data_IF_238796997432
#
_entry.id   IF_238796997432
#
_cell.length_a   1.000
_cell.length_b   1.000
_cell.length_c   1.000
_cell.angle_alpha   90.00
_cell.angle_beta   90.00
_cell.angle_gamma   90.00
#
_symmetry.space_group_name_H-M   'P 1'
#
loop_
_entity.id
_entity.type
_entity.pdbx_description
1 polymer ?
#
# COMPACT_ATOMS: atom_id res chain seq x y z
N UNK A 1 -22.84 6.98 -30.77
CA UNK A 1 -21.42 6.66 -30.76
C UNK A 1 -20.82 7.52 -29.83
N UNK A 2 -20.57 7.03 -28.61
CA UNK A 2 -20.32 8.33 -27.25
C UNK A 2 -20.43 7.30 -26.35
N UNK A 3 -20.57 6.32 -25.97
CA UNK A 3 -20.73 5.27 -24.57
C UNK A 3 -19.09 4.57 -24.01
N UNK A 4 -18.47 4.20 -25.03
CA UNK A 4 -17.29 3.56 -25.37
C UNK A 4 -16.14 4.63 -24.82
N UNK A 5 -16.12 5.47 -24.85
CA UNK A 5 -15.10 6.64 -24.74
C UNK A 5 -14.70 6.77 -22.73
N UNK A 6 -15.39 5.98 -21.67
CA UNK A 6 -15.65 6.17 -20.42
C UNK A 6 -14.84 4.83 -19.92
N UNK A 7 -15.05 3.82 -20.63
CA UNK A 7 -14.72 2.78 -19.53
C UNK A 7 -13.61 1.93 -19.94
N UNK A 8 -12.51 3.14 -20.79
CA UNK A 8 -11.04 2.60 -20.73
C UNK A 8 -9.76 3.37 -19.77
N UNK A 9 -10.48 4.51 -18.90
CA UNK A 9 -9.61 4.67 -18.40
C UNK A 9 -9.67 4.22 -16.65
N UNK A 10 -10.02 3.30 -16.43
CA UNK A 10 -10.01 2.22 -15.07
C UNK A 10 -9.38 1.28 -15.93
N UNK A 11 -7.55 1.69 -15.98
CA UNK A 11 -6.48 0.84 -16.12
C UNK A 11 -6.34 0.44 -14.59
N UNK A 12 -7.23 -0.98 -14.43
CA UNK A 12 -6.61 -1.74 -13.36
C UNK A 12 -5.04 -1.86 -12.64
N UNK A 13 -4.03 -1.15 -12.83
CA UNK A 13 -3.17 -1.53 -12.91
C UNK A 13 -2.65 -2.41 -11.62
N UNK A 14 -1.63 -3.35 -11.80
CA UNK A 14 -1.42 -4.05 -10.90
C UNK A 14 -0.62 -3.31 -10.02
N UNK A 15 -0.61 -3.35 -8.59
CA UNK A 15 0.33 -3.09 -7.93
C UNK A 15 2.07 -3.72 -7.99
N UNK A 16 2.80 -3.16 -7.49
CA UNK A 16 4.01 -3.78 -8.29
C UNK A 16 4.85 -3.32 -6.66
N UNK A 17 4.32 -2.40 -5.84
CA UNK A 17 4.86 -1.91 -4.48
C UNK A 17 3.82 -1.20 -3.55
N UNK A 18 4.22 -1.80 -2.09
CA UNK A 18 3.56 -0.90 -1.05
C UNK A 18 4.80 -0.03 -0.47
N UNK A 19 3.72 1.26 -0.38
CA UNK A 19 4.89 2.03 0.52
C UNK A 19 4.07 2.49 1.82
N UNK A 20 5.39 2.09 2.75
CA UNK A 20 4.48 2.31 4.05
C UNK A 20 4.99 3.83 4.69
N UNK A 21 3.88 4.45 5.22
CA UNK A 21 4.14 5.90 5.90
C UNK A 21 3.90 5.85 7.31
N UNK A 22 4.63 6.86 8.08
CA UNK A 22 4.77 6.84 9.27
C UNK A 22 4.34 8.54 9.85
N UNK A 23 2.87 9.12 9.66
CA UNK A 23 2.44 10.47 10.01
C UNK A 23 3.26 10.74 8.48
N UNK A 24 3.36 11.98 8.17
CA UNK A 24 3.99 12.37 7.02
C UNK A 24 5.17 11.53 6.37
N UNK A 25 6.01 10.99 7.24
CA UNK A 25 7.34 10.35 6.85
C UNK A 25 7.06 9.23 5.66
N UNK A 26 7.60 9.12 4.82
CA UNK A 26 7.94 7.32 4.05
C UNK A 26 8.69 6.70 5.22
N UNK A 27 7.88 5.84 5.43
CA UNK A 27 9.14 4.62 6.62
C UNK A 27 9.69 4.00 5.37
N UNK A 28 9.20 3.45 4.29
CA UNK A 28 9.70 2.86 3.46
C UNK A 28 8.77 2.22 2.41
N UNK A 29 9.65 1.96 1.03
CA UNK A 29 8.90 1.36 -0.07
C UNK A 29 9.08 -0.51 -0.25
N UNK A 30 8.15 -1.24 -0.59
CA UNK A 30 8.98 -2.62 -0.75
C UNK A 30 8.24 -3.13 -1.63
N UNK A 31 8.91 -4.01 -2.52
CA UNK A 31 8.58 -4.63 -3.45
C UNK A 31 7.32 -5.89 -3.08
N UNK A 32 6.34 -6.09 -4.07
CA UNK A 32 5.53 -6.78 -3.65
C UNK A 32 5.19 -8.63 -3.68
N UNK A 33 6.54 -8.28 -4.65
CA UNK A 33 7.12 -9.72 -5.06
C UNK A 33 7.70 -10.43 -4.25
N UNK A 34 8.08 -9.98 -3.30
CA UNK A 34 8.60 -10.34 -2.01
C UNK A 34 8.14 -10.21 -0.92
N UNK A 35 7.78 -11.99 -0.30
CA UNK A 35 7.06 -12.06 1.17
C UNK A 35 8.10 -11.98 1.70
N UNK A 36 7.68 -11.31 2.68
CA UNK A 36 8.65 -10.22 4.06
C UNK A 36 7.11 -9.94 4.78
N UNK A 37 7.38 -10.33 6.49
CA UNK A 37 6.78 -9.46 7.49
C UNK A 37 7.53 -7.97 7.59
N UNK A 38 6.92 -7.05 7.59
CA UNK A 38 7.78 -5.77 8.80
C UNK A 38 7.02 -5.34 9.65
N UNK A 39 7.99 -5.29 10.42
CA UNK A 39 7.35 -4.19 11.96
C UNK A 39 7.85 -2.78 12.24
N UNK A 40 6.75 -2.60 12.20
CA UNK A 40 6.95 -0.48 12.09
C UNK A 40 6.67 -0.45 13.62
N UNK A 41 7.24 0.51 14.08
CA UNK A 41 7.05 0.96 15.56
C UNK A 41 6.32 2.50 15.19
N UNK A 42 4.83 2.42 15.50
CA UNK A 42 4.22 3.71 15.49
C UNK A 42 4.01 4.19 16.77
N UNK A 43 3.25 5.43 16.65
CA UNK A 43 3.52 6.44 17.64
C UNK A 43 2.28 5.28 19.06
N UNK A 44 1.77 4.84 19.33
CA UNK A 44 1.05 3.65 20.04
C UNK A 44 1.08 2.04 20.00
N UNK A 45 2.81 2.08 19.27
CA UNK A 45 2.91 0.75 19.53
C UNK A 45 3.47 -0.28 17.98
N UNK A 46 3.88 -1.15 18.38
CA UNK A 46 4.23 -1.81 16.82
C UNK A 46 2.97 -2.63 16.25
N UNK A 47 3.10 -2.14 14.90
CA UNK A 47 2.32 -2.93 14.00
C UNK A 47 3.00 -4.02 13.21
N UNK A 48 2.37 -4.69 12.64
CA UNK A 48 2.96 -5.99 11.84
C UNK A 48 2.38 -5.97 10.29
N UNK A 49 3.27 -5.33 9.31
CA UNK A 49 2.77 -5.43 7.82
C UNK A 49 3.30 -6.53 7.61
N UNK A 50 2.17 -7.19 6.46
CA UNK A 50 2.73 -8.68 5.63
C UNK A 50 2.42 -8.68 4.50
N UNK A 51 3.45 -8.99 3.39
CA UNK A 51 3.37 -8.89 2.05
C UNK A 51 3.79 -10.38 1.71
N UNK A 52 2.93 -10.71 0.54
CA UNK A 52 2.28 -12.15 0.56
C UNK A 52 1.83 -12.12 -1.06
N UNK A 53 2.31 -13.25 -1.80
CA UNK A 53 1.66 -13.22 -3.49
C UNK A 53 1.33 -11.69 -4.00
N UNK A 54 1.77 -10.95 -4.09
CA UNK A 54 1.51 -9.64 -5.01
C UNK A 54 0.74 -9.10 -3.98
N UNK A 55 0.61 -9.27 -2.53
CA UNK A 55 -0.63 -8.48 -1.73
C UNK A 55 0.25 -8.22 -0.83
N UNK A 56 -0.71 -7.05 0.19
CA UNK A 56 -0.06 -6.63 1.81
C UNK A 56 -1.41 -6.22 2.11
N UNK A 57 -0.72 -6.58 3.84
CA UNK A 57 -2.03 -5.86 4.69
C UNK A 57 -1.19 -5.51 6.00
N UNK A 58 -2.52 -5.22 7.03
CA UNK A 58 -1.70 -5.13 8.15
C UNK A 58 -2.55 -7.00 8.68
N UNK A 59 -0.96 -7.13 9.42
CA UNK A 59 -1.24 -8.44 9.93
C UNK A 59 -1.58 -8.20 11.26
N UNK A 60 -1.00 -7.03 11.98
CA UNK A 60 -1.64 -6.92 13.68
C UNK A 60 -1.06 -5.34 13.36
N UNK A 61 -2.44 -4.48 14.49
CA UNK A 61 -2.05 -3.88 14.93
C UNK A 61 -2.31 -2.89 16.52
N UNK A 62 -1.91 -2.40 17.52
CA UNK A 62 -2.10 -2.13 18.63
C UNK A 62 -3.56 -1.00 19.03
N UNK A 63 -4.32 -0.71 17.33
CA UNK A 63 -5.38 0.02 17.57
C UNK A 63 -6.62 -0.78 18.97
N UNK A 64 -7.66 -0.15 18.97
CA UNK A 64 -8.42 -1.25 19.65
C UNK A 64 -9.67 -1.39 18.50
N UNK A 65 -9.75 -0.27 17.77
CA UNK A 65 -10.74 -0.53 16.24
C UNK A 65 -10.48 -1.79 15.24
N UNK A 66 -9.54 -2.01 15.17
CA UNK A 66 -8.91 -2.68 14.28
C UNK A 66 -9.06 -2.98 12.50
N UNK A 67 -9.31 -1.71 12.04
CA UNK A 67 -9.91 -1.61 10.95
C UNK A 67 -9.08 -1.73 10.18
N UNK A 68 -7.60 -0.93 10.26
CA UNK A 68 -6.97 -1.66 9.34
C UNK A 68 -6.61 -3.36 8.99
N UNK A 69 -6.26 -3.58 10.17
CA UNK A 69 -6.62 -5.02 9.91
C UNK A 69 -7.77 -6.29 9.37
N UNK A 70 -8.59 -5.46 9.16
CA UNK A 70 -10.15 -6.21 8.90
C UNK A 70 -9.72 -5.71 7.61
N UNK A 71 -9.54 -4.35 7.03
CA UNK A 71 -9.38 -4.12 5.41
C UNK A 71 -8.46 -5.59 4.71
N UNK A 72 -8.33 -6.50 5.92
CA UNK A 72 -7.47 -7.79 4.97
C UNK A 72 -6.73 -7.03 3.79
N UNK A 73 -6.26 -8.30 2.64
CA UNK A 73 -5.53 -8.21 1.63
C UNK A 73 -5.74 -7.06 1.00
N UNK A 74 -4.65 -5.73 0.22
CA UNK A 74 -4.93 -4.99 -1.20
C UNK A 74 -3.58 -5.78 -1.76
N UNK A 75 -4.46 -5.30 -2.97
CA UNK A 75 -3.92 -5.77 -4.15
C UNK A 75 -4.25 -5.25 -5.61
N UNK A 76 -4.35 -3.95 -5.50
CA UNK A 76 -4.93 -2.83 -6.40
C UNK A 76 -4.02 -1.96 -6.00
N UNK A 77 -3.53 -1.42 -7.34
CA UNK A 77 -2.97 0.14 -7.42
C UNK A 77 -3.99 1.01 -6.72
N UNK A 78 -3.65 2.21 -5.90
CA UNK A 78 -4.42 3.14 -5.06
C UNK A 78 -5.16 2.92 -3.97
N UNK A 79 -5.08 1.53 -3.52
CA UNK A 79 -5.99 0.97 -2.38
C UNK A 79 -5.14 1.34 -1.05
N UNK A 80 -5.13 1.66 0.41
CA UNK A 80 -4.52 2.24 0.82
C UNK A 80 -5.40 1.16 2.33
N UNK A 81 -4.94 1.21 3.52
CA UNK A 81 -5.16 1.01 4.60
C UNK A 81 -4.40 1.75 5.75
N UNK A 82 -5.27 2.56 6.59
CA UNK A 82 -5.02 3.43 7.67
C UNK A 82 -5.01 2.44 8.86
N UNK A 83 -3.93 3.16 10.35
CA UNK A 83 -4.11 2.77 11.33
C UNK A 83 -3.65 4.62 11.73
N UNK A 84 -5.12 5.09 11.87
CA UNK A 84 -5.11 6.30 12.25
C UNK A 84 -4.11 6.45 13.46
N UNK A 85 -4.76 5.61 15.06
CA UNK A 85 -4.21 5.98 16.12
C UNK A 85 -2.66 5.64 16.10
N UNK A 86 -2.07 4.86 15.51
CA UNK A 86 -0.83 4.53 15.25
C UNK A 86 0.25 5.37 14.15
N UNK A 87 -1.26 6.22 13.48
CA UNK A 87 -0.14 6.87 12.25
C UNK A 87 0.47 6.32 11.67
N UNK A 88 0.17 4.95 11.10
CA UNK A 88 0.77 3.94 10.24
C UNK A 88 -0.22 4.10 8.91
N UNK A 89 0.22 4.09 7.80
CA UNK A 89 -0.70 4.15 6.56
C UNK A 89 0.41 2.74 5.47
N UNK A 90 -0.50 2.20 4.88
CA UNK A 90 0.32 1.72 3.68
C UNK A 90 -0.69 1.77 2.49
N UNK A 91 0.08 2.19 1.34
CA UNK A 91 -0.57 2.44 0.06
C UNK A 91 -0.12 1.72 -0.91
N UNK A 92 -0.69 0.99 -2.22
CA UNK A 92 -0.39 -0.17 -2.98
C UNK A 92 0.06 1.07 -4.41
N UNK A 93 1.19 0.74 -4.15
CA UNK A 93 1.71 1.73 -5.81
C UNK A 93 1.87 0.71 -7.03
N UNK A 94 1.16 0.79 -8.32
CA UNK A 94 1.52 0.57 -9.45
C UNK A 94 2.31 1.04 -9.84
N UNK A 95 3.36 0.81 -10.84
CA UNK A 95 4.09 0.55 -11.94
C UNK A 95 3.50 1.67 -12.55
N UNK A 96 3.69 3.34 -12.03
CA UNK A 96 3.86 4.45 -12.78
C UNK A 96 5.39 3.94 -13.18
N UNK A 97 5.54 3.96 -14.78
CA UNK A 97 6.82 3.67 -15.73
C UNK A 97 7.32 5.28 -14.99
N UNK A 98 8.08 5.27 -14.56
CA UNK A 98 9.38 6.11 -14.13
C UNK A 98 10.08 6.28 -15.58
N UNK A 99 9.38 6.81 -16.41
CA UNK A 99 10.32 7.71 -17.68
C UNK A 99 10.56 9.43 -17.21
N UNK A 100 11.90 9.10 -18.18
CA UNK A 100 12.17 10.39 -17.55
C UNK A 100 13.76 10.10 -16.18
N UNK A 101 15.34 9.85 -16.49
CA UNK A 101 16.29 11.25 -17.69
C UNK A 101 16.54 9.82 -18.60
N UNK A 102 16.64 9.98 -19.71
CA UNK A 102 17.80 9.84 -20.92
C UNK A 102 18.58 10.97 -20.68
N UNK A 103 19.81 10.80 -20.28
CA UNK A 103 20.74 12.05 -19.91
C UNK A 103 21.63 11.94 -21.35
N UNK A 104 21.41 12.44 -22.28
CA UNK A 104 22.63 13.10 -23.73
C UNK A 104 23.91 13.35 -22.64
#
# INVERSE_FOLDING_TARGET
>A
LIIVLFQQLWSHERATTVQIRLGDTVYGTYSLNQQRDIHVKGTIGNATISIMNGKARFAQSPCHNQYCVHQAWLSRSGQAAICLPNQVSLELVGETKHYDSLNY
#
